data_IF_591897375072
#
_entry.id   IF_591897375072
#
_cell.length_a   1.000
_cell.length_b   1.000
_cell.length_c   1.000
_cell.angle_alpha   90.00
_cell.angle_beta   90.00
_cell.angle_gamma   90.00
#
_symmetry.space_group_name_H-M   'P 1'
#
loop_
_entity.id
_entity.type
_entity.pdbx_description
1 polymer ?
#
# COMPACT_ATOMS: atom_id res chain seq x y z
N UNK A 1 6.66 -15.52 7.06
CA UNK A 1 5.82 -14.43 6.20
C UNK A 1 7.21 -14.08 5.53
N UNK A 2 8.34 -13.99 6.20
CA UNK A 2 9.42 -13.08 5.38
C UNK A 2 9.69 -14.02 4.12
N UNK A 3 10.23 -15.45 3.94
CA UNK A 3 10.64 -15.58 2.92
C UNK A 3 9.60 -16.14 1.56
N UNK A 4 8.30 -16.21 2.25
CA UNK A 4 7.37 -16.60 1.01
C UNK A 4 7.27 -15.13 0.24
N UNK A 5 7.32 -13.96 1.12
CA UNK A 5 6.84 -12.76 -0.09
C UNK A 5 8.18 -12.34 -0.89
N UNK A 6 9.89 -13.21 -0.11
CA UNK A 6 10.99 -12.68 -1.02
C UNK A 6 10.76 -13.56 -2.48
N UNK A 7 10.31 -14.71 -2.35
CA UNK A 7 10.73 -15.76 -3.19
C UNK A 7 9.35 -15.28 -3.95
N UNK A 8 8.16 -15.15 -3.94
CA UNK A 8 6.93 -15.24 -4.75
C UNK A 8 6.24 -13.89 -4.69
N UNK A 9 7.53 -13.13 -4.40
CA UNK A 9 7.00 -11.36 -5.08
C UNK A 9 7.99 -10.65 -5.25
N UNK A 10 8.92 -10.82 -4.93
CA UNK A 10 9.69 -9.94 -5.24
C UNK A 10 11.17 -10.57 -6.16
N UNK A 11 11.28 -11.84 -6.73
CA UNK A 11 11.97 -12.35 -7.21
C UNK A 11 11.49 -12.13 -8.49
N UNK A 12 10.42 -12.44 -8.97
CA UNK A 12 9.60 -12.65 -9.96
C UNK A 12 9.52 -10.60 -11.20
N UNK A 13 9.79 -9.86 -9.91
CA UNK A 13 9.86 -8.56 -10.25
C UNK A 13 11.49 -8.14 -10.77
N UNK A 14 12.43 -8.31 -10.06
CA UNK A 14 13.69 -8.35 -10.10
C UNK A 14 14.16 -8.38 -11.89
N UNK A 15 13.68 -9.28 -12.52
CA UNK A 15 14.31 -9.79 -13.81
C UNK A 15 13.59 -8.65 -15.01
N UNK A 16 12.48 -7.87 -14.52
CA UNK A 16 11.34 -7.04 -14.62
C UNK A 16 11.69 -5.69 -14.96
N UNK A 17 12.04 -5.24 -13.65
CA UNK A 17 12.55 -4.11 -12.96
C UNK A 17 13.86 -4.09 -12.41
N UNK A 18 14.85 -4.29 -13.20
CA UNK A 18 16.02 -4.37 -12.91
C UNK A 18 16.54 -2.72 -13.01
N UNK A 19 16.08 -2.21 -13.91
CA UNK A 19 16.08 -0.53 -13.91
C UNK A 19 15.59 0.41 -12.45
N UNK A 20 14.72 -0.28 -11.91
CA UNK A 20 14.18 0.13 -10.82
C UNK A 20 14.45 -0.95 -9.45
N UNK A 21 15.87 -1.54 -9.61
CA UNK A 21 16.26 -2.43 -8.63
C UNK A 21 16.04 -1.55 -6.98
N UNK A 22 16.04 0.26 -6.67
CA UNK A 22 16.04 0.56 -5.61
C UNK A 22 14.63 0.22 -5.13
N UNK A 23 13.85 0.69 -5.95
CA UNK A 23 12.42 0.53 -5.34
C UNK A 23 12.33 -1.34 -4.61
N UNK A 24 12.80 -2.03 -5.84
CA UNK A 24 12.37 -3.46 -5.32
C UNK A 24 13.37 -3.49 -3.92
N UNK A 25 14.09 -2.91 -3.72
CA UNK A 25 15.02 -3.41 -2.68
C UNK A 25 14.64 -2.46 -0.96
N UNK A 26 13.97 -1.40 -1.54
CA UNK A 26 13.08 -0.09 -0.56
C UNK A 26 11.47 -1.28 -0.31
N UNK A 27 11.49 -1.46 -1.28
CA UNK A 27 10.01 -2.58 -0.64
C UNK A 27 10.06 -3.67 -0.02
N UNK A 28 11.42 -4.31 -0.41
CA UNK A 28 12.12 -5.62 0.26
C UNK A 28 11.91 -5.39 1.82
N UNK A 29 13.06 -3.73 2.37
CA UNK A 29 13.44 -3.39 3.47
C UNK A 29 12.26 -2.99 4.13
N UNK A 30 11.26 -2.22 3.42
CA UNK A 30 9.68 -1.70 4.50
C UNK A 30 8.86 -2.60 4.15
N UNK A 31 8.77 -3.79 3.62
CA UNK A 31 8.41 -4.82 3.88
C UNK A 31 8.98 -5.88 4.99
N UNK A 32 9.72 -6.58 5.27
CA UNK A 32 10.18 -6.57 6.12
C UNK A 32 10.44 -6.52 7.69
N UNK A 33 10.77 -5.24 7.59
CA UNK A 33 10.73 -4.24 8.83
C UNK A 33 9.57 -4.11 8.91
N UNK A 34 8.55 -4.26 8.30
CA UNK A 34 6.84 -3.88 8.61
C UNK A 34 6.69 -2.13 9.28
N UNK A 35 7.82 -1.44 8.42
CA UNK A 35 7.93 0.18 8.80
C UNK A 35 7.54 0.91 7.86
N UNK A 36 6.61 1.87 7.73
CA UNK A 36 6.46 3.12 6.93
C UNK A 36 5.75 2.66 5.64
N UNK A 37 4.60 2.06 5.97
CA UNK A 37 3.47 0.93 4.74
C UNK A 37 3.56 2.12 3.65
N UNK A 38 3.27 3.39 4.24
CA UNK A 38 3.24 3.93 2.95
C UNK A 38 4.01 4.22 1.89
N UNK A 39 5.47 4.33 2.03
CA UNK A 39 6.78 3.53 1.20
C UNK A 39 6.40 2.61 0.41
N UNK A 40 5.69 0.91 0.86
CA UNK A 40 5.63 0.19 0.21
C UNK A 40 4.64 0.81 -1.37
N UNK A 41 3.51 0.95 -0.84
CA UNK A 41 2.88 1.69 -1.41
C UNK A 41 3.25 2.60 -2.97
N UNK A 42 3.89 3.82 -2.24
CA UNK A 42 4.48 4.35 -3.19
C UNK A 42 5.52 3.63 -4.21
N UNK A 43 6.11 2.84 -3.45
CA UNK A 43 7.23 2.19 -4.70
C UNK A 43 6.17 1.13 -5.34
N UNK A 44 5.05 0.44 -5.28
CA UNK A 44 4.43 0.02 -5.92
C UNK A 44 4.06 1.06 -7.07
N UNK A 45 3.47 2.25 -6.76
CA UNK A 45 3.12 3.19 -7.69
C UNK A 45 4.57 3.72 -8.54
N UNK A 46 5.66 3.46 -7.92
CA UNK A 46 7.03 3.30 -8.99
C UNK A 46 7.51 2.47 -9.62
N UNK A 47 6.91 1.42 -9.38
CA UNK A 47 7.06 -0.09 -10.64
C UNK A 47 5.85 0.18 -11.18
N UNK A 48 4.85 0.65 -11.00
CA UNK A 48 3.46 0.48 -12.02
C UNK A 48 3.82 1.61 -13.12
N UNK A 49 4.29 2.88 -12.73
CA UNK A 49 4.53 3.76 -13.51
C UNK A 49 5.53 3.65 -14.35
N UNK A 50 6.69 2.68 -14.29
CA UNK A 50 7.47 2.30 -15.08
C UNK A 50 7.18 0.55 -15.87
N UNK A 51 5.66 0.26 -15.67
CA UNK A 51 5.51 -0.80 -16.07
C UNK A 51 4.78 -0.59 -17.20
N UNK A 52 4.85 -1.08 -18.44
CA UNK A 52 4.23 -1.35 -19.81
C UNK A 52 4.06 -2.65 -19.98
N UNK A 53 2.97 -3.26 -20.65
CA UNK A 53 2.47 -4.33 -21.24
C UNK A 53 2.77 -5.27 -20.16
N UNK A 54 3.46 -6.70 -20.72
CA UNK A 54 3.58 -7.57 -19.29
C UNK A 54 3.84 -7.57 -18.19
N UNK A 55 5.00 -6.45 -18.28
CA UNK A 55 5.40 -5.84 -16.71
C UNK A 55 4.74 -5.62 -15.97
N UNK A 56 3.22 -5.09 -16.22
CA UNK A 56 1.65 -4.60 -15.61
C UNK A 56 1.29 -6.32 -14.80
N UNK A 57 1.61 -6.65 -15.71
CA UNK A 57 0.95 -8.52 -15.00
C UNK A 57 1.65 -8.71 -14.23
N UNK A 58 3.33 -8.54 -14.35
CA UNK A 58 4.19 -9.02 -13.00
C UNK A 58 4.18 -8.19 -11.91
N UNK A 59 3.38 -6.99 -11.95
CA UNK A 59 3.03 -6.73 -10.50
C UNK A 59 1.84 -7.30 -9.64
N UNK A 60 0.93 -8.00 -10.68
CA UNK A 60 -0.19 -8.72 -9.79
C UNK A 60 0.13 -9.14 -8.44
N UNK A 61 1.22 -10.11 -8.05
CA UNK A 61 1.79 -10.59 -6.87
C UNK A 61 2.12 -9.73 -6.06
N UNK A 62 2.36 -8.67 -6.50
CA UNK A 62 2.67 -7.61 -5.53
C UNK A 62 1.48 -6.87 -4.81
N UNK A 63 0.79 -6.37 -6.10
CA UNK A 63 -0.59 -5.90 -5.57
C UNK A 63 -1.33 -6.71 -4.78
N UNK A 64 -1.35 -7.59 -4.64
CA UNK A 64 -2.64 -8.68 -4.25
C UNK A 64 -1.85 -9.10 -2.75
N UNK A 65 -0.34 -8.78 -2.58
CA UNK A 65 0.47 -9.01 -1.90
C UNK A 65 -0.20 -7.73 -0.66
N UNK A 66 -0.05 -6.11 -1.30
CA UNK A 66 -0.40 -5.29 -0.56
C UNK A 66 -1.11 -5.13 -0.21
N UNK A 67 -2.54 -5.60 -0.97
CA UNK A 67 -4.06 -5.27 -0.70
C UNK A 67 -4.22 -6.00 0.43
N UNK A 68 -3.75 -7.92 0.60
CA UNK A 68 -3.68 -8.85 1.39
C UNK A 68 -3.00 -8.31 2.92
N UNK A 69 -2.16 -7.21 2.72
CA UNK A 69 -1.11 -7.20 4.03
C UNK A 69 -1.32 -6.00 4.31
N UNK A 70 -1.74 -4.26 4.20
CA UNK A 70 -2.05 -3.36 4.47
C UNK A 70 -3.38 -3.11 4.19
N UNK A 71 -3.58 -1.90 5.07
CA UNK A 71 -4.99 -1.20 5.32
C UNK A 71 -4.73 0.33 5.37
N UNK A 72 -6.13 1.00 4.89
CA UNK A 72 -6.20 2.25 5.19
C UNK A 72 -6.29 2.70 6.69
N UNK A 73 -6.03 2.86 7.48
CA UNK A 73 -7.15 3.54 8.88
C UNK A 73 -7.20 4.72 9.10
N UNK A 74 -8.49 5.15 9.48
CA UNK A 74 -9.03 6.16 9.92
C UNK A 74 -8.72 6.95 11.06
N UNK A 75 -8.41 7.94 11.34
CA UNK A 75 -8.31 8.30 13.17
C UNK A 75 -9.05 9.38 12.81
N UNK A 76 -9.47 9.88 14.08
CA UNK A 76 -10.24 11.28 14.81
C UNK A 76 -8.82 12.17 15.32
N UNK A 77 -9.19 13.42 15.59
CA UNK A 77 -8.63 14.03 16.12
C UNK A 77 -7.98 13.77 17.67
N UNK A 78 -8.56 12.96 18.30
CA UNK A 78 -7.79 12.56 19.07
C UNK A 78 -7.04 11.08 19.48
N UNK A 79 -6.49 10.52 18.24
CA UNK A 79 -5.88 9.90 17.36
C UNK A 79 -7.15 8.13 17.87
N UNK A 80 -8.18 8.22 18.08
CA UNK A 80 -9.01 7.29 18.06
C UNK A 80 -9.17 6.35 16.65
N UNK A 81 -8.62 4.93 16.83
CA UNK A 81 -9.35 4.22 15.53
C UNK A 81 -10.79 4.16 14.93
N UNK A 82 -11.20 4.86 14.33
CA UNK A 82 -12.90 5.04 13.57
C UNK A 82 -12.63 3.53 12.80
N UNK A 83 -11.86 3.26 12.05
CA UNK A 83 -12.22 2.19 10.89
C UNK A 83 -10.44 1.93 10.16
N UNK A 84 -11.13 0.24 9.75
CA UNK A 84 -9.54 0.11 9.39
C UNK A 84 -10.61 -0.38 7.66
N UNK A 85 -10.04 0.30 6.28
CA UNK A 85 -10.59 0.05 5.13
C UNK A 85 -9.68 -1.14 4.52
N UNK A 86 -9.90 -1.53 3.96
CA UNK A 86 -8.99 -2.53 3.29
C UNK A 86 -8.88 -1.98 1.74
N UNK A 87 -7.31 -2.22 1.37
CA UNK A 87 -7.09 -1.32 0.45
C UNK A 87 -6.80 -2.00 -1.09
N UNK A 88 -7.25 -1.04 -1.74
CA UNK A 88 -7.49 -1.30 -3.33
C UNK A 88 -6.86 -0.94 -4.32
N UNK A 89 -5.68 -1.57 -4.55
CA UNK A 89 -4.04 -0.85 -6.08
C UNK A 89 -5.02 -0.73 -7.41
N UNK A 90 -6.21 -0.15 -8.06
CA UNK A 90 -6.15 -0.01 -8.88
C UNK A 90 -5.16 0.34 -10.10
N UNK A 91 -6.14 0.80 -10.97
CA UNK A 91 -5.13 1.17 -12.22
C UNK A 91 -5.17 3.08 -12.38
N UNK A 92 -4.05 3.58 -12.50
CA UNK A 92 -4.02 5.13 -11.95
C UNK A 92 -2.70 5.25 -11.30
N UNK A 93 -2.43 6.75 -10.64
CA UNK A 93 -1.18 6.80 -10.09
C UNK A 93 -1.33 7.17 -8.79
N UNK A 94 -0.31 7.20 -7.40
CA UNK A 94 -0.95 7.56 -6.28
C UNK A 94 -1.52 8.53 -5.34
N UNK A 95 -1.47 9.59 -6.76
CA UNK A 95 -2.36 10.91 -6.43
C UNK A 95 -3.75 10.71 -6.73
N UNK A 96 -4.15 10.12 -7.59
CA UNK A 96 -5.63 9.57 -8.16
C UNK A 96 -5.82 8.21 -6.82
N UNK A 97 -4.94 7.64 -6.87
CA UNK A 97 -5.42 6.49 -5.31
C UNK A 97 -5.95 7.71 -4.49
N UNK A 98 -4.80 8.56 -3.78
CA UNK A 98 -4.94 9.35 -2.44
C UNK A 98 -6.72 9.92 -2.49
N UNK A 99 -6.43 10.88 -3.86
CA UNK A 99 -7.70 11.54 -3.83
C UNK A 99 -9.07 10.80 -4.09
N UNK A 100 -9.10 9.62 -4.66
CA UNK A 100 -10.63 8.73 -4.74
C UNK A 100 -10.90 8.05 -3.19
N UNK A 101 -9.59 7.30 -2.30
CA UNK A 101 -9.82 7.34 -0.86
C UNK A 101 -10.43 8.27 -0.15
N UNK A 102 -10.12 9.66 -0.54
CA UNK A 102 -10.55 10.60 0.49
C UNK A 102 -12.12 11.08 0.11
N UNK A 103 -12.32 11.09 -1.13
CA UNK A 103 -13.63 11.25 -1.65
C UNK A 103 -14.60 10.07 -1.32
N UNK A 104 -14.36 8.80 -1.23
CA UNK A 104 -14.95 7.26 -0.19
C UNK A 104 -15.39 7.57 0.61
N UNK A 105 -13.95 8.50 1.97
CA UNK A 105 -14.40 8.57 2.83
C UNK A 105 -15.44 9.90 3.45
N UNK A 106 -15.19 10.60 2.58
CA UNK A 106 -16.58 11.87 2.47
C UNK A 106 -18.03 11.91 2.56
N UNK A 107 -17.91 10.90 1.04
CA UNK A 107 -19.32 10.61 0.72
C UNK A 107 -19.62 9.60 1.52
N UNK A 108 -19.25 8.46 1.69
CA UNK A 108 -19.41 7.65 2.18
C UNK A 108 -19.37 6.73 3.56
N UNK A 109 -19.21 7.76 4.81
CA UNK A 109 -19.11 8.25 6.21
C UNK A 109 -19.10 8.54 6.41
N UNK A 110 -20.19 8.53 7.82
CA UNK A 110 -20.77 9.32 8.87
C UNK A 110 -19.99 9.55 9.57
N UNK A 111 -18.71 10.29 10.24
CA UNK A 111 -17.92 10.51 11.10
C UNK A 111 -18.24 12.01 11.83
N UNK A 112 -18.52 11.58 12.90
CA UNK A 112 -18.90 12.36 14.47
C UNK A 112 -17.55 13.30 14.50
N UNK A 113 -16.60 13.66 13.77
CA UNK A 113 -15.27 13.93 13.96
C UNK A 113 -14.84 15.10 13.07
N UNK A 114 -14.16 16.72 13.39
CA UNK A 114 -14.70 17.64 12.01
C UNK A 114 -13.15 17.20 11.35
N UNK A 115 -12.08 16.87 11.65
CA UNK A 115 -11.16 15.96 11.18
C UNK A 115 -10.74 14.27 11.23
N UNK A 116 -10.14 13.89 9.75
CA UNK A 116 -9.85 12.33 9.70
C UNK A 116 -8.86 12.62 9.20
N UNK A 117 -8.07 11.51 10.02
CA UNK A 117 -6.46 11.64 9.50
C UNK A 117 -6.76 10.05 8.73
N UNK A 118 -6.19 9.75 7.48
CA UNK A 118 -6.14 8.62 7.12
C UNK A 118 -4.67 8.19 6.44
N UNK A 119 -4.04 7.13 7.17
CA UNK A 119 -2.83 6.40 7.19
C UNK A 119 -2.81 5.02 6.76
N UNK A 120 -1.39 4.73 5.90
CA UNK A 120 -1.24 3.05 5.64
C UNK A 120 -0.53 2.46 7.07
N UNK A 121 -1.26 1.46 7.14
CA UNK A 121 -0.58 0.66 8.42
C UNK A 121 -0.44 -1.14 8.27
N UNK A 122 -0.11 -1.80 8.44
CA UNK A 122 0.20 -3.33 8.15
C UNK A 122 -1.13 -4.02 9.13
N UNK A 123 -1.38 -4.66 8.27
CA UNK A 123 -2.56 -5.67 9.63
C UNK A 123 -1.63 -6.40 10.44
N UNK A 124 -2.65 -6.66 11.48
CA UNK A 124 -1.87 -7.06 12.70
C UNK A 124 -1.22 -6.37 13.09
N UNK A 125 -0.62 -5.63 12.83
CA UNK A 125 0.02 -4.43 14.32
C UNK A 125 -1.01 -3.99 14.94
N UNK A 126 -0.59 -4.51 16.59
CA UNK A 126 -1.57 -3.61 17.79
C UNK A 126 -1.15 -1.88 17.28
N UNK A 127 -2.00 -1.50 16.38
CA UNK A 127 -2.16 0.09 16.59
C UNK A 127 -2.71 0.46 17.90
N UNK A 128 -1.62 0.42 18.92
CA UNK A 128 -1.68 0.66 20.73
C UNK A 128 -1.98 2.06 20.57
N UNK A 129 -2.88 2.40 21.27
CA UNK A 129 -3.58 3.91 21.36
C UNK A 129 -2.32 4.84 22.27
#
# INVERSE_FOLDING_TARGET
MSAQFLHDVLVPLSDAFYKQADAILDLREYALSKQNPGRCVSCYFKLFSAARGDKVRRLQALRKWLETNLVVVARDEQDRLLERIPLYLDEGDLESFCQRMLQEVVHNRVYNSKRIELQFAFKGESLAA
#
